data_IF_394388189345
#
_entry.id   IF_394388189345
#
_cell.length_a   1.000
_cell.length_b   1.000
_cell.length_c   1.000
_cell.angle_alpha   90.00
_cell.angle_beta   90.00
_cell.angle_gamma   90.00
#
_symmetry.space_group_name_H-M   'P 1'
#
loop_
_entity.id
_entity.type
_entity.pdbx_description
1 polymer ?
#
# COMPACT_ATOMS: atom_id res chain seq x y z
N UNK A 1 3.82 -8.03 15.83
CA UNK A 1 3.58 -9.12 16.41
C UNK A 1 3.18 -10.08 15.37
N UNK A 2 3.01 -11.27 16.29
CA UNK A 2 2.35 -12.36 15.29
C UNK A 2 1.14 -12.30 15.33
N UNK A 3 0.01 -12.37 13.98
CA UNK A 3 -1.46 -12.82 14.10
C UNK A 3 -1.69 -14.35 14.00
N UNK A 4 -2.11 -14.89 15.16
CA UNK A 4 -2.89 -15.82 14.62
C UNK A 4 -3.72 -15.95 13.93
N UNK A 5 -3.77 -16.90 12.82
CA UNK A 5 -4.66 -16.97 11.29
C UNK A 5 -4.07 -16.17 10.65
N UNK A 6 -2.90 -15.45 10.72
CA UNK A 6 -2.42 -14.49 9.67
C UNK A 6 -3.34 -13.61 9.32
N UNK A 7 -4.59 -12.75 10.28
CA UNK A 7 -5.67 -12.20 9.91
C UNK A 7 -5.30 -10.83 11.36
N UNK A 8 -5.36 -9.50 10.72
CA UNK A 8 -5.49 -8.57 11.47
C UNK A 8 -7.32 -8.23 12.03
N UNK A 9 -7.30 -8.19 13.01
CA UNK A 9 -8.69 -7.49 13.70
C UNK A 9 -8.73 -5.93 13.11
N UNK A 10 -9.56 -5.20 13.58
CA UNK A 10 -9.98 -3.76 13.01
C UNK A 10 -9.36 -3.34 14.58
N UNK A 11 -9.40 -3.88 15.80
CA UNK A 11 -9.02 -3.30 16.79
C UNK A 11 -7.71 -3.49 16.87
N UNK A 12 -7.08 -4.15 16.55
CA UNK A 12 -5.16 -4.68 16.63
C UNK A 12 -4.86 -3.54 15.42
N UNK A 13 -5.17 -3.07 14.01
CA UNK A 13 -4.95 -2.11 13.40
C UNK A 13 -5.12 -1.05 13.98
N UNK A 14 -6.29 -0.19 14.49
CA UNK A 14 -6.26 0.86 15.32
C UNK A 14 -5.37 1.02 16.47
N UNK A 15 -5.00 -0.38 17.39
CA UNK A 15 -3.78 0.09 17.99
C UNK A 15 -2.60 -0.02 17.53
N UNK A 16 -2.38 -0.49 16.77
CA UNK A 16 -0.46 -0.69 16.17
C UNK A 16 -0.99 0.79 14.95
N UNK A 17 -2.01 1.38 14.51
CA UNK A 17 -1.95 2.44 13.36
C UNK A 17 -1.11 3.30 13.89
N UNK A 18 -0.81 3.72 15.31
CA UNK A 18 0.16 4.83 15.73
C UNK A 18 1.66 4.92 15.26
N UNK A 19 1.88 3.66 15.58
CA UNK A 19 3.34 3.22 15.01
C UNK A 19 3.87 3.62 13.77
N UNK A 20 3.01 3.11 12.97
CA UNK A 20 2.93 3.80 10.89
C UNK A 20 2.95 5.29 11.16
N UNK A 21 2.39 5.63 11.65
CA UNK A 21 1.91 7.18 11.44
C UNK A 21 3.29 7.68 11.98
N UNK A 22 3.56 7.69 12.95
CA UNK A 22 4.67 7.81 13.39
C UNK A 22 6.35 7.34 12.35
N UNK A 23 6.63 6.54 12.15
CA UNK A 23 7.07 6.15 10.84
C UNK A 23 7.14 7.22 9.87
N UNK A 24 5.94 7.18 9.24
CA UNK A 24 5.73 7.90 8.37
C UNK A 24 5.65 10.00 8.19
N UNK A 25 5.63 10.11 9.59
CA UNK A 25 6.39 11.57 9.71
C UNK A 25 7.55 11.56 10.41
N UNK A 26 8.35 10.79 10.57
CA UNK A 26 9.85 10.27 10.74
C UNK A 26 10.54 10.29 9.13
N UNK A 27 10.17 9.41 8.07
CA UNK A 27 10.65 8.79 7.01
C UNK A 27 10.33 9.98 6.01
N UNK A 28 8.99 10.83 5.96
CA UNK A 28 8.61 11.48 5.07
C UNK A 28 8.67 11.38 4.09
N UNK A 29 8.14 9.76 3.38
CA UNK A 29 8.20 9.09 2.14
C UNK A 29 8.07 9.91 1.08
N UNK A 30 8.60 9.92 -0.04
CA UNK A 30 7.71 10.74 -1.42
C UNK A 30 6.86 9.76 -1.82
N UNK A 31 6.89 8.38 -1.60
CA UNK A 31 5.89 7.60 -2.43
C UNK A 31 5.80 6.41 -1.71
N UNK A 32 4.37 5.62 -1.15
CA UNK A 32 3.66 5.18 -0.80
C UNK A 32 3.39 3.69 -1.20
N UNK A 33 3.61 2.77 -0.98
CA UNK A 33 3.17 1.22 -2.06
C UNK A 33 2.84 0.11 -0.72
N UNK A 34 1.20 0.74 -0.87
CA UNK A 34 0.32 -0.68 0.29
C UNK A 34 -0.46 -1.89 -0.56
N UNK A 35 0.30 -3.25 0.33
CA UNK A 35 1.01 -4.32 -0.17
C UNK A 35 -0.86 -5.01 0.68
N UNK A 36 -2.03 -4.97 -0.60
CA UNK A 36 -2.92 -6.25 -0.20
C UNK A 36 -4.01 -5.24 0.15
N UNK A 37 -5.39 -5.62 0.64
CA UNK A 37 -6.27 -5.11 1.02
C UNK A 37 -6.06 -4.36 2.20
N UNK A 38 -5.85 -4.98 3.23
CA UNK A 38 -5.50 -4.30 4.88
C UNK A 38 -4.51 -3.02 4.67
N UNK A 39 -3.29 -3.10 4.05
CA UNK A 39 -2.37 -1.97 3.91
C UNK A 39 -3.44 -0.82 3.44
N UNK A 40 -4.06 -1.03 2.30
CA UNK A 40 -4.57 -0.19 1.18
C UNK A 40 -5.40 0.89 1.80
N UNK A 41 -6.66 -0.14 2.69
CA UNK A 41 -7.33 0.66 3.54
C UNK A 41 -7.06 1.33 4.48
N UNK A 42 -6.12 1.29 5.16
CA UNK A 42 -5.31 2.05 5.91
C UNK A 42 -4.46 3.39 5.39
N UNK A 43 -4.04 3.56 4.31
CA UNK A 43 -3.55 4.52 3.57
C UNK A 43 -4.80 5.82 2.63
N UNK A 44 -5.85 4.69 2.27
CA UNK A 44 -6.21 5.01 1.38
C UNK A 44 -7.90 6.29 2.30
N UNK A 45 -7.96 5.85 3.51
CA UNK A 45 -8.45 6.84 4.87
C UNK A 45 -7.33 7.78 5.02
N UNK A 46 -6.02 7.46 5.17
CA UNK A 46 -5.06 8.71 5.90
C UNK A 46 -4.76 9.32 4.75
N UNK A 47 -5.17 8.92 3.56
CA UNK A 47 -4.67 10.14 2.28
C UNK A 47 -5.93 10.35 1.47
N UNK A 48 -6.66 9.99 1.61
CA UNK A 48 -8.02 10.11 1.11
C UNK A 48 -7.74 10.09 -0.28
N UNK A 49 -7.77 8.66 -1.02
CA UNK A 49 -7.41 7.88 -2.30
C UNK A 49 -8.82 7.41 -2.87
N UNK A 50 -9.67 7.76 -1.93
CA UNK A 50 -11.23 6.24 -2.39
C UNK A 50 -11.04 5.05 -1.93
N UNK A 51 -11.90 4.01 -1.64
CA UNK A 51 -12.50 3.11 -1.02
C UNK A 51 -12.44 2.05 -1.79
N UNK A 52 -12.19 2.06 -3.31
CA UNK A 52 -11.73 0.60 -3.73
C UNK A 52 -10.96 -0.44 -3.48
N UNK A 53 -11.21 -1.92 -4.08
CA UNK A 53 -10.67 -3.23 -3.59
C UNK A 53 -8.73 -2.91 -4.61
N UNK A 54 -8.41 -3.54 -4.01
CA UNK A 54 -6.95 -3.49 -4.47
C UNK A 54 -7.17 -4.61 -5.81
N UNK A 55 -8.24 -5.26 -6.06
CA UNK A 55 -8.19 -6.12 -7.20
C UNK A 55 -8.50 -4.95 -8.29
N UNK A 56 -9.16 -3.52 -8.07
CA UNK A 56 -9.23 -2.95 -9.07
C UNK A 56 -8.26 -1.76 -9.42
N UNK A 57 -7.21 -1.26 -8.48
CA UNK A 57 -7.00 -0.31 -8.44
C UNK A 57 -4.89 -0.34 -8.37
N UNK A 58 -4.82 -1.68 -7.97
CA UNK A 58 -3.30 -2.16 -7.98
C UNK A 58 -2.53 -1.64 -9.22
N UNK A 59 -1.27 -1.23 -9.31
CA UNK A 59 -0.72 -0.64 -10.32
C UNK A 59 -0.76 0.82 -10.54
N UNK A 60 -2.08 1.27 -9.96
CA UNK A 60 -2.56 2.81 -10.52
C UNK A 60 -1.70 3.81 -9.42
N UNK A 61 -1.35 4.94 -10.17
CA UNK A 61 -0.90 6.19 -9.12
C UNK A 61 -1.88 6.70 -9.03
N UNK A 62 -1.69 7.35 -7.39
CA UNK A 62 -2.44 8.14 -6.57
C UNK A 62 -1.61 9.52 -6.12
N UNK A 63 -2.24 11.04 -6.97
CA UNK A 63 -1.30 11.84 -6.11
C UNK A 63 -2.02 12.59 -4.21
N UNK A 64 -1.12 12.06 -3.73
CA UNK A 64 -2.13 12.99 -2.55
C UNK A 64 -1.15 13.64 -1.46
N UNK A 65 -1.49 14.06 -0.70
CA UNK A 65 -0.96 15.06 0.52
C UNK A 65 -1.03 15.14 1.14
N UNK A 66 0.56 14.90 1.90
CA UNK A 66 0.97 14.58 3.63
C UNK A 66 1.28 15.85 4.45
N UNK A 67 1.58 16.32 5.67
CA UNK A 67 2.27 17.13 6.29
C UNK A 67 3.39 17.63 5.97
N UNK A 68 4.27 16.47 4.97
CA UNK A 68 5.72 16.55 4.96
C UNK A 68 5.56 17.23 2.83
N UNK A 69 4.10 17.42 2.57
CA UNK A 69 4.34 17.95 1.01
C UNK A 69 3.37 16.53 -0.21
N UNK A 70 4.13 16.79 -0.89
CA UNK A 70 3.26 15.48 -1.72
C UNK A 70 3.50 14.49 -1.89
N UNK A 71 3.15 13.63 -1.49
CA UNK A 71 3.13 12.15 -1.87
C UNK A 71 2.59 11.08 -2.85
N UNK A 72 2.87 10.49 -3.29
CA UNK A 72 2.64 9.65 -4.85
C UNK A 72 2.10 8.21 -3.61
N UNK A 73 0.99 7.39 -3.96
CA UNK A 73 0.71 6.16 -3.66
C UNK A 73 0.29 5.28 -4.55
N UNK A 74 0.81 3.94 -4.72
CA UNK A 74 1.10 2.83 -5.71
C UNK A 74 0.47 1.40 -5.01
N UNK A 75 -0.74 1.48 -5.05
CA UNK A 75 -1.52 0.51 -4.32
C UNK A 75 -0.93 -1.20 -4.90
N UNK A 76 -0.26 -1.67 -4.36
CA UNK A 76 0.14 -3.29 -5.25
C UNK A 76 -0.54 -4.61 -4.79
N UNK A 77 -0.81 -5.94 -5.24
CA UNK A 77 -0.89 -7.16 -4.30
C UNK A 77 -0.04 -7.26 -3.44
N UNK A 78 -0.38 -8.29 -2.36
CA UNK A 78 0.69 -8.50 -1.40
C UNK A 78 1.14 -9.86 -2.14
N UNK A 79 2.87 -9.68 -1.68
CA UNK A 79 3.69 -10.65 -2.36
C UNK A 79 2.74 -12.58 -2.45
N UNK A 80 2.25 -12.53 -1.02
CA UNK A 80 1.92 -14.03 -1.09
C UNK A 80 0.43 -14.39 -1.90
N UNK A 81 -0.11 -13.67 -2.63
CA UNK A 81 -1.33 -14.16 -3.69
C UNK A 81 -0.44 -14.43 -4.97
N UNK A 82 0.98 -13.94 -5.11
CA UNK A 82 1.30 -14.76 -6.12
C UNK A 82 1.61 -15.99 -5.64
N UNK A 83 1.98 -16.44 -5.06
CA UNK A 83 2.22 -18.03 -4.55
C UNK A 83 0.99 -18.95 -4.48
N UNK A 84 0.07 -18.45 -4.31
CA UNK A 84 -1.40 -19.13 -4.57
C UNK A 84 -1.81 -19.43 -6.07
N UNK A 85 -1.62 -18.39 -6.80
CA UNK A 85 -2.25 -18.13 -8.12
C UNK A 85 -1.15 -17.89 -9.29
N UNK A 86 -0.44 -18.34 -9.95
CA UNK A 86 0.42 -18.33 -11.04
C UNK A 86 0.06 -16.79 -12.02
N UNK A 87 -0.85 -16.82 -12.17
CA UNK A 87 -1.03 -15.78 -12.92
C UNK A 87 -1.00 -14.13 -12.47
N UNK A 88 -1.55 -14.22 -10.93
CA UNK A 88 -1.17 -13.24 -9.95
C UNK A 88 0.46 -12.77 -10.39
N UNK A 89 1.29 -13.83 -10.32
CA UNK A 89 2.95 -13.69 -10.37
C UNK A 89 3.16 -12.58 -11.44
N UNK A 90 2.72 -12.63 -12.36
CA UNK A 90 2.85 -11.82 -14.09
C UNK A 90 2.32 -10.52 -13.84
N UNK A 91 1.15 -10.10 -13.10
CA UNK A 91 0.94 -8.98 -13.03
C UNK A 91 1.57 -8.21 -11.87
N UNK A 92 2.44 -8.97 -10.92
CA UNK A 92 2.76 -8.57 -9.97
C UNK A 92 4.25 -8.02 -10.61
N UNK A 93 4.68 -8.51 -11.24
CA UNK A 93 6.35 -8.39 -11.81
C UNK A 93 5.87 -7.09 -12.80
N UNK A 94 4.60 -7.04 -13.92
CA UNK A 94 4.70 -5.57 -14.81
C UNK A 94 3.79 -4.38 -13.21
N UNK A 95 3.07 -4.12 -12.27
CA UNK A 95 3.10 -3.54 -11.59
C UNK A 95 4.96 -3.42 -11.04
N UNK A 96 5.31 -4.04 -10.18
CA UNK A 96 6.94 -3.25 -10.26
C UNK A 96 7.40 -2.79 -11.53
N UNK A 97 7.53 -3.28 -12.54
CA UNK A 97 8.34 -2.90 -13.80
C UNK A 97 7.44 -1.12 -13.56
N UNK A 98 6.07 -1.09 -13.77
CA UNK A 98 5.32 0.50 -13.88
C UNK A 98 6.01 0.75 -13.02
N UNK A 99 5.57 0.90 -11.44
CA UNK A 99 6.36 1.64 -10.53
C UNK A 99 8.14 1.75 -10.89
N UNK A 100 8.86 1.05 -11.20
CA UNK A 100 10.18 1.60 -11.90
C UNK A 100 10.25 2.74 -12.64
N UNK A 101 9.30 2.73 -13.80
CA UNK A 101 9.37 3.88 -14.64
C UNK A 101 9.11 4.88 -14.33
N UNK A 102 7.52 4.95 -12.72
CA UNK A 102 7.39 5.71 -12.11
C UNK A 102 8.46 6.78 -11.38
N UNK A 103 9.13 5.95 -10.72
CA UNK A 103 10.07 6.62 -9.61
C UNK A 103 11.74 7.20 -11.28
N UNK A 104 11.55 6.93 -12.09
CA UNK A 104 12.34 7.24 -12.63
C UNK A 104 12.33 8.72 -12.62
N UNK A 105 11.23 9.15 -13.02
CA UNK A 105 10.55 10.51 -13.10
C UNK A 105 9.73 11.61 -12.43
N UNK A 106 10.65 10.83 -11.17
CA UNK A 106 10.08 11.89 -9.61
C UNK A 106 11.03 12.04 -8.91
#
# INVERSE_FOLDING_TARGET
CYLPENRATKEQIKTCKHYLDVQLEIIKPKIIVPLGNVALQYVAEKFNIGSDRISKIHGKLFNAKASWGKVKIVPMYHPAAALRNGGLRKMLETDWRRLRELLKNS
#
